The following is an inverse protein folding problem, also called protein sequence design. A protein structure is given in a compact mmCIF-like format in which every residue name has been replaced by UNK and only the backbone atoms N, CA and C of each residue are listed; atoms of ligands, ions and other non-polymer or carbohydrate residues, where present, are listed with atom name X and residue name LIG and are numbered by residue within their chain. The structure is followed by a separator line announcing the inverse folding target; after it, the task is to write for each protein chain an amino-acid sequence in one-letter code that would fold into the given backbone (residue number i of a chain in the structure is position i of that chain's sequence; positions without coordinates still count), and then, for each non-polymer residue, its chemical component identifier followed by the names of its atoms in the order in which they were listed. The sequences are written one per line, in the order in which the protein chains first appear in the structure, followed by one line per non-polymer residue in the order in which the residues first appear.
data_IF_665833553835
#
_entry.id   IF_665833553835
#
_cell.length_a   1.000
_cell.length_b   1.000
_cell.length_c   1.000
_cell.angle_alpha   90.00
_cell.angle_beta   90.00
_cell.angle_gamma   90.00
#
_symmetry.space_group_name_H-M   'P 1'
#
loop_
_entity.id
_entity.type
_entity.pdbx_description
1 polymer ?
#
# COMPACT_ATOMS: atom_id res chain seq x y z
N UNK A 1 -10.46 -0.30 -6.27
CA UNK A 1 -9.48 -1.63 -5.33
C UNK A 1 -9.89 -1.84 -4.69
N UNK A 2 -10.58 -3.07 -4.20
CA UNK A 2 -10.19 -3.06 -2.97
C UNK A 2 -9.41 -4.21 -2.54
N UNK A 3 -8.87 -3.79 -0.79
CA UNK A 3 -8.26 -4.47 0.15
C UNK A 3 -8.55 -5.48 0.24
N UNK A 4 -8.11 -6.70 -0.03
CA UNK A 4 -8.39 -7.84 0.26
C UNK A 4 -7.71 -8.56 1.72
N UNK A 5 -6.52 -8.28 1.58
CA UNK A 5 -5.25 -8.88 2.83
C UNK A 5 -4.84 -8.05 3.05
N UNK A 6 -4.77 -7.93 4.68
CA UNK A 6 -3.26 -7.06 5.03
C UNK A 6 -2.39 -7.80 6.28
N UNK A 7 -0.56 -8.13 5.35
CA UNK A 7 -0.08 -9.32 6.24
C UNK A 7 0.48 -8.59 7.09
N UNK A 8 1.13 -7.53 6.92
CA UNK A 8 1.26 -6.22 8.25
C UNK A 8 0.44 -6.13 9.34
N UNK A 9 0.76 -6.60 10.80
CA UNK A 9 0.26 -6.56 11.70
C UNK A 9 -0.24 -5.12 12.15
N UNK A 10 0.23 -4.20 11.88
CA UNK A 10 0.40 -3.14 12.08
C UNK A 10 -0.23 -2.01 11.05
N UNK A 11 -0.12 -2.73 10.18
CA UNK A 11 -1.50 -1.58 8.95
C UNK A 11 -2.93 -2.38 9.22
N UNK A 12 -2.87 -4.00 9.70
CA UNK A 12 -4.13 -4.71 10.34
C UNK A 12 -4.62 -3.54 11.05
N UNK A 13 -4.18 -3.58 12.52
CA UNK A 13 -4.81 -2.73 13.48
C UNK A 13 -4.83 -1.17 12.76
N UNK A 14 -4.04 -0.61 12.05
CA UNK A 14 -4.65 0.41 11.50
C UNK A 14 -5.58 0.92 10.71
N UNK A 15 -5.83 -0.46 10.19
CA UNK A 15 -7.68 -0.35 8.85
C UNK A 15 -8.26 -0.76 10.33
N UNK A 16 -8.29 -1.38 11.39
CA UNK A 16 -9.30 -1.91 11.51
C UNK A 16 -10.14 -1.25 13.41
N UNK A 17 -9.00 -0.41 13.70
CA UNK A 17 -9.44 -0.14 14.90
C UNK A 17 -9.40 1.84 14.95
N UNK A 18 -8.72 2.20 13.71
CA UNK A 18 -8.88 3.78 13.64
C UNK A 18 -8.14 4.19 14.86
N UNK A 19 -7.19 2.90 15.41
CA UNK A 19 -6.36 4.05 16.49
C UNK A 19 -5.24 4.42 16.00
N UNK A 20 -4.64 5.42 16.90
CA UNK A 20 -3.15 6.16 16.69
C UNK A 20 -1.95 5.55 16.33
N UNK A 21 -2.24 4.96 16.23
CA UNK A 21 -0.78 3.93 16.46
C UNK A 21 -0.14 2.81 15.64
N UNK A 22 0.08 3.50 13.65
CA UNK A 22 0.74 3.13 12.84
C UNK A 22 2.09 2.22 13.48
N UNK A 23 2.78 2.17 12.76
CA UNK A 23 4.14 1.64 13.16
C UNK A 23 4.89 2.40 13.48
N UNK A 24 5.80 2.56 14.34
CA UNK A 24 6.46 3.47 15.59
C UNK A 24 7.22 4.33 14.81
N UNK A 25 7.14 5.98 14.71
CA UNK A 25 7.44 6.67 14.06
C UNK A 25 7.37 7.41 12.73
N UNK A 26 5.79 6.62 12.32
CA UNK A 26 5.60 7.45 10.61
C UNK A 26 4.59 8.49 11.23
N UNK A 27 4.04 9.27 10.46
CA UNK A 27 3.00 9.98 9.92
C UNK A 27 2.09 9.07 9.66
N UNK A 28 1.14 8.45 11.06
CA UNK A 28 0.11 7.76 10.48
C UNK A 28 -1.14 8.03 9.59
N UNK A 29 -1.23 9.53 9.72
CA UNK A 29 -2.51 9.99 9.07
C UNK A 29 -1.93 10.36 7.15
N UNK A 30 -0.48 10.30 6.79
CA UNK A 30 -0.05 10.01 5.42
C UNK A 30 -0.01 8.77 5.30
N UNK A 31 0.09 7.83 5.97
CA UNK A 31 0.18 6.36 5.39
C UNK A 31 -1.64 6.11 5.45
N UNK A 32 -2.81 6.45 6.11
CA UNK A 32 -4.26 6.89 5.88
C UNK A 32 -4.17 6.42 4.61
N UNK A 33 -3.60 8.40 4.11
CA UNK A 33 -4.23 8.82 2.97
C UNK A 33 -3.41 7.64 1.57
N UNK A 34 -2.52 7.22 1.78
CA UNK A 34 -1.83 5.69 0.84
C UNK A 34 -2.89 4.86 1.00
N UNK A 35 -3.22 4.58 2.01
CA UNK A 35 -4.33 3.34 2.15
C UNK A 35 -5.74 3.68 1.44
N UNK A 36 -6.16 4.94 1.56
CA UNK A 36 -7.63 5.38 1.27
C UNK A 36 -7.19 5.66 -0.54
N UNK A 37 -6.35 6.02 -0.78
CA UNK A 37 -5.81 6.07 -2.41
C UNK A 37 -5.75 4.38 -3.45
N UNK A 38 -5.38 3.88 -2.23
CA UNK A 38 -5.23 2.61 -2.75
C UNK A 38 -6.10 1.58 -2.27
N UNK A 39 -7.17 2.06 -2.03
CA UNK A 39 -8.72 2.21 -2.18
C UNK A 39 -9.72 2.31 -2.86
N UNK A 40 -9.40 3.45 -3.25
CA UNK A 40 -10.17 4.11 -4.53
C UNK A 40 -9.38 4.39 -5.34
N UNK A 41 -8.64 4.01 -6.15
CA UNK A 41 -7.81 3.80 -7.33
C UNK A 41 -8.59 2.88 -8.49
N UNK A 42 -9.13 2.90 -9.77
CA UNK A 42 -9.36 2.34 -10.63
C UNK A 42 -8.35 1.56 -11.36
N UNK A 43 -6.97 1.70 -11.18
CA UNK A 43 -6.22 0.69 -11.94
C UNK A 43 -4.08 1.14 -11.34
N UNK A 44 -3.58 -0.12 -11.38
CA UNK A 44 -2.09 0.30 -11.36
C UNK A 44 -1.38 1.59 -11.96
N UNK A 45 -2.12 1.63 -13.18
CA UNK A 45 -2.09 3.36 -13.85
C UNK A 45 -1.83 4.43 -12.98
N UNK A 46 -3.08 4.47 -12.26
CA UNK A 46 -2.83 5.74 -11.13
C UNK A 46 -1.64 5.90 -9.94
N UNK A 47 -1.44 4.78 -9.86
CA UNK A 47 0.06 5.06 -8.81
C UNK A 47 1.35 5.72 -9.26
N UNK A 48 1.54 5.86 -10.41
CA UNK A 48 2.44 6.21 -10.95
C UNK A 48 1.54 8.34 -11.46
N UNK A 49 0.91 8.28 -11.27
CA UNK A 49 0.05 9.76 -11.26
C UNK A 49 0.85 10.59 -10.04
N UNK A 50 0.78 10.25 -9.00
CA UNK A 50 0.94 10.71 -7.62
C UNK A 50 2.16 11.36 -7.33
N UNK A 51 2.34 12.61 -7.38
CA UNK A 51 3.86 13.17 -7.06
C UNK A 51 4.64 13.10 -5.64
N UNK A 52 5.97 12.51 -5.87
CA UNK A 52 6.71 12.11 -5.07
C UNK A 52 6.61 10.64 -4.32
N UNK A 53 5.83 9.78 -5.15
CA UNK A 53 5.95 8.58 -5.20
C UNK A 53 6.94 7.55 -6.18
N UNK A 54 7.62 6.36 -5.88
CA UNK A 54 8.46 5.62 -6.73
C UNK A 54 7.51 4.36 -6.91
N UNK A 55 7.24 4.00 -7.85
CA UNK A 55 6.03 2.65 -8.06
C UNK A 55 7.46 1.63 -8.73
N UNK A 56 7.35 0.77 -8.21
CA UNK A 56 8.06 -0.77 -8.88
C UNK A 56 6.83 -1.10 -9.01
N UNK A 57 6.49 -1.73 -10.66
CA UNK A 57 5.52 -3.51 -10.91
C UNK A 57 6.91 -4.69 -10.49
N UNK A 58 5.97 -5.60 -10.54
CA UNK A 58 7.01 -6.79 -10.46
C UNK A 58 7.36 -7.12 -11.56
N UNK A 59 8.05 -8.02 -10.96
CA UNK A 59 9.49 -8.59 -11.98
C UNK A 59 8.63 -9.60 -12.66
N UNK A 60 8.37 -9.55 -13.97
CA UNK A 60 7.94 -10.79 -14.74
C UNK A 60 6.28 -10.49 -14.96
N UNK A 61 6.47 -11.29 -15.45
CA UNK A 61 4.51 -11.51 -16.14
C UNK A 61 3.90 -12.30 -15.57
N UNK A 62 2.77 -11.31 -14.41
CA UNK A 62 1.46 -12.14 -13.51
C UNK A 62 2.03 -12.26 -12.59
N UNK A 63 1.46 -11.72 -11.61
CA UNK A 63 1.01 -12.01 -9.64
C UNK A 63 2.43 -11.70 -8.64
N UNK A 64 3.47 -10.62 -9.35
CA UNK A 64 4.21 -10.61 -8.55
C UNK A 64 4.17 -9.41 -7.61
N UNK A 65 4.90 -8.86 -7.01
CA UNK A 65 4.81 -8.30 -5.17
C UNK A 65 4.97 -6.48 -6.55
N UNK A 66 4.17 -5.47 -6.20
CA UNK A 66 4.35 -4.22 -6.49
C UNK A 66 4.89 -4.20 -5.58
N UNK A 67 5.89 -2.34 -5.47
CA UNK A 67 6.53 -1.99 -4.64
C UNK A 67 6.38 -0.67 -4.38
N UNK A 68 5.41 0.27 -3.36
CA UNK A 68 5.55 2.10 -3.25
C UNK A 68 6.42 2.45 -2.70
N UNK A 69 7.14 2.96 -3.03
CA UNK A 69 7.96 4.38 -2.28
C UNK A 69 7.32 5.33 -1.80
N UNK A 70 7.07 5.73 -0.51
CA UNK A 70 6.48 7.25 -0.21
C UNK A 70 7.28 7.80 0.94
N UNK A 71 7.98 8.93 0.61
CA UNK A 71 8.49 9.60 1.60
C UNK A 71 7.43 10.67 2.74
N UNK A 72 7.87 10.44 4.26
CA UNK A 72 8.92 10.02 4.69
C UNK A 72 7.71 8.88 5.22
N UNK A 73 6.96 7.81 4.70
CA UNK A 73 6.02 6.79 5.13
C UNK A 73 7.30 5.38 5.06
N UNK A 74 8.03 5.40 3.70
CA UNK A 74 8.56 4.42 3.16
C UNK A 74 8.42 3.81 2.39
N UNK A 75 8.48 1.94 2.56
CA UNK A 75 8.16 1.34 1.20
C UNK A 75 6.64 0.47 1.88
N UNK A 76 5.55 0.08 1.36
CA UNK A 76 4.28 -0.63 0.89
C UNK A 76 5.16 -1.74 0.14
N UNK A 77 4.26 -3.10 0.33
CA UNK A 77 4.51 -3.77 -0.87
C UNK A 77 3.31 -4.97 -0.93
N UNK A 78 2.62 -4.88 -2.07
CA UNK A 78 1.39 -5.57 -2.42
C UNK A 78 0.92 -6.11 -3.45
N UNK A 79 0.03 -7.57 -3.90
CA UNK A 79 -0.19 -7.89 -5.27
C UNK A 79 -1.01 -7.44 -5.86
N UNK A 80 -1.15 -6.82 -7.25
CA UNK A 80 -2.38 -6.30 -7.50
C UNK A 80 -3.03 -7.70 -8.38
N UNK A 81 -4.64 -7.99 -8.37
CA UNK A 81 -5.36 -8.80 -8.67
C UNK A 81 -6.37 -7.85 -9.55
N UNK A 82 -5.88 -7.74 -11.26
CA UNK A 82 -6.76 -6.82 -11.70
C UNK A 82 -8.11 -7.89 -12.42
N UNK A 83 -8.29 -8.90 -12.22
CA UNK A 83 -9.23 -9.66 -12.45
C UNK A 83 -10.58 -9.33 -11.65
N UNK A 84 -10.14 -9.00 -10.43
CA UNK A 84 -11.15 -8.73 -9.31
C UNK A 84 -11.46 -7.67 -8.78
N UNK A 85 -10.13 -6.53 -9.17
CA UNK A 85 -9.77 -5.40 -8.75
C UNK A 85 -9.58 -5.64 -7.39
N UNK A 86 -8.60 -5.75 -6.83
CA UNK A 86 -8.17 -6.41 -5.68
C UNK A 86 -6.62 -5.99 -5.17
N UNK A 87 -6.32 -5.54 -4.37
CA UNK A 87 -4.81 -5.28 -3.50
C UNK A 87 -5.42 -6.60 -2.56
N UNK A 88 -4.00 -7.40 -2.94
CA UNK A 88 -3.65 -8.42 -2.36
C UNK A 88 -2.15 -8.60 -1.16
N UNK A 89 -1.98 -9.03 0.37
CA UNK A 89 -0.78 -9.60 0.88
C UNK A 89 -0.35 -8.12 0.75
N UNK A 90 -1.13 -6.58 1.39
CA UNK A 90 -0.39 -5.58 2.14
C UNK A 90 0.78 -6.01 2.64
N UNK A 91 1.46 -5.20 2.82
CA UNK A 91 2.50 -5.76 3.57
C UNK A 91 3.38 -4.14 3.65
N UNK A 92 4.01 -3.77 4.95
CA UNK A 92 5.14 -2.43 5.52
C UNK A 92 6.35 -2.70 5.56
N UNK A 93 7.16 -2.04 4.83
CA UNK A 93 8.60 -2.46 5.08
C UNK A 93 9.71 -1.66 5.89
N UNK A 94 8.94 -0.35 6.54
CA UNK A 94 9.72 0.70 6.91
C UNK A 94 10.27 1.95 6.02
N UNK A 95 10.71 2.80 7.00
CA UNK A 95 11.98 3.72 5.95
C UNK A 95 13.29 3.32 6.63
N UNK A 96 13.85 2.26 5.89
CA UNK A 96 15.13 1.90 6.40
C UNK A 96 15.94 2.74 6.75
#
# INVERSE_FOLDING_TARGET
MKIRNVVHPGLRSLIAQDESTGPRGIDVSRLRRILSFLQDMAGESELRRVAGWTVQPPSGAGLGRWELRAAPVGALTFGIDAQNDEITNLDYEGSG
#
